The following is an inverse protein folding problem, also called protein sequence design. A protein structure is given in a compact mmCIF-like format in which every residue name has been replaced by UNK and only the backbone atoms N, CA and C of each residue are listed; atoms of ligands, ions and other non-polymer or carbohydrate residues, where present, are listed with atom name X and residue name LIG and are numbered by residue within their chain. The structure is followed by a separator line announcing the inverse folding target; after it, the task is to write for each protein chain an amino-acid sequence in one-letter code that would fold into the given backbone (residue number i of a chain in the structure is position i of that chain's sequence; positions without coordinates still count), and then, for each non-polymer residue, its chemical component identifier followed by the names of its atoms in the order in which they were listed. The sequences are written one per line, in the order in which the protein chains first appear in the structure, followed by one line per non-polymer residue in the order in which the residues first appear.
data_IF_446656968628
#
_entry.id   IF_446656968628
#
_cell.length_a   1.000
_cell.length_b   1.000
_cell.length_c   1.000
_cell.angle_alpha   90.00
_cell.angle_beta   90.00
_cell.angle_gamma   90.00
#
_symmetry.space_group_name_H-M   'P 1'
#
loop_
_entity.id
_entity.type
_entity.pdbx_description
1 polymer ?
#
# COMPACT_ATOMS: atom_id res chain seq x y z
N UNK A 1 -16.53 -3.10 -13.69
CA UNK A 1 -17.51 -1.61 -12.85
C UNK A 1 -17.33 -2.05 -11.41
N UNK A 2 -16.87 -0.77 -10.79
CA UNK A 2 -17.09 -0.28 -9.62
C UNK A 2 -18.36 -0.81 -8.77
N UNK A 3 -18.93 0.21 -10.11
CA UNK A 3 -20.84 0.61 -9.04
C UNK A 3 -21.28 -0.71 -9.21
N UNK A 4 -20.99 -1.52 -10.62
CA UNK A 4 -22.00 -2.45 -10.38
C UNK A 4 -21.35 -3.60 -9.42
N UNK A 5 -20.14 -3.57 -9.31
CA UNK A 5 -19.58 -4.81 -7.86
C UNK A 5 -20.20 -4.28 -6.73
N UNK A 6 -20.33 -3.32 -6.60
CA UNK A 6 -21.02 -2.83 -5.17
C UNK A 6 -22.49 -2.87 -5.04
N UNK A 7 -23.33 -3.16 -6.06
CA UNK A 7 -24.63 -2.80 -5.90
C UNK A 7 -24.95 -4.25 -5.70
N UNK A 8 -24.10 -5.14 -6.80
CA UNK A 8 -24.78 -6.68 -6.92
C UNK A 8 -24.51 -7.34 -5.72
N UNK A 9 -22.96 -7.24 -5.46
CA UNK A 9 -22.47 -7.59 -3.84
C UNK A 9 -22.64 -7.29 -2.79
N UNK A 10 -23.19 -6.44 -2.88
CA UNK A 10 -23.68 -5.82 -0.92
C UNK A 10 -22.29 -3.83 -1.27
N UNK A 11 -22.21 -3.58 -0.52
CA UNK A 11 -21.16 -2.46 -0.13
C UNK A 11 -20.16 -3.08 -0.09
N UNK A 12 -19.11 -2.27 -0.03
CA UNK A 12 -17.31 -2.68 0.04
C UNK A 12 -17.56 -2.10 1.05
N UNK A 13 -16.62 -2.63 2.28
CA UNK A 13 -15.89 -2.20 3.61
C UNK A 13 -14.91 -1.46 3.34
N UNK A 14 -14.50 -0.07 3.19
CA UNK A 14 -13.34 0.35 3.76
C UNK A 14 -13.03 1.31 4.98
N UNK A 15 -11.62 0.90 5.41
CA UNK A 15 -11.45 1.53 6.69
C UNK A 15 -11.22 2.63 6.10
N UNK A 16 -10.71 3.27 7.62
CA UNK A 16 -10.24 4.63 7.68
C UNK A 16 -8.98 4.62 8.62
N UNK A 17 -7.74 4.72 8.60
CA UNK A 17 -7.09 4.72 9.37
C UNK A 17 -6.55 6.06 10.32
N UNK A 18 -6.91 7.07 9.80
CA UNK A 18 -6.85 8.03 10.74
C UNK A 18 -5.54 8.72 10.65
N UNK A 19 -5.74 9.77 11.71
CA UNK A 19 -4.62 10.73 11.83
C UNK A 19 -4.51 11.73 10.78
N UNK A 20 -3.62 12.55 10.27
CA UNK A 20 -2.87 13.71 9.51
C UNK A 20 -2.15 13.26 8.31
N UNK A 21 -2.08 13.73 7.43
CA UNK A 21 -1.20 13.30 6.18
C UNK A 21 -1.55 11.97 5.89
N UNK A 22 -2.41 11.66 5.19
CA UNK A 22 -3.28 10.94 4.31
C UNK A 22 -1.84 10.57 3.54
N UNK A 23 -2.16 9.36 3.27
CA UNK A 23 -1.65 8.89 1.85
C UNK A 23 -3.53 8.09 1.27
N UNK A 24 -3.17 8.51 0.22
CA UNK A 24 -4.62 8.01 -0.24
C UNK A 24 -4.20 7.34 -1.87
N UNK A 25 -5.43 5.99 -2.51
CA UNK A 25 -5.30 5.96 -4.30
C UNK A 25 -5.49 7.28 -4.92
N UNK A 26 -3.99 7.11 -6.10
CA UNK A 26 -4.77 8.15 -6.95
C UNK A 26 -5.69 8.14 -7.66
N UNK A 27 -5.91 7.29 -7.82
CA UNK A 27 -6.97 6.67 -8.78
C UNK A 27 -8.37 7.11 -8.42
N UNK A 28 -8.89 6.79 -7.16
CA UNK A 28 -9.67 6.62 -6.32
C UNK A 28 -10.23 7.47 -5.08
N UNK A 29 -8.64 7.69 -5.03
CA UNK A 29 -8.98 8.79 -3.48
C UNK A 29 -9.03 8.14 -2.21
N UNK A 30 -9.08 6.35 -2.23
CA UNK A 30 -9.33 5.79 -0.80
C UNK A 30 -8.02 5.68 0.08
N UNK A 31 -8.72 5.86 1.12
CA UNK A 31 -7.66 6.55 2.15
C UNK A 31 -7.01 4.78 2.35
N UNK A 32 -5.49 5.12 2.51
CA UNK A 32 -4.11 3.62 2.74
C UNK A 32 -4.07 4.09 4.13
N UNK A 33 -3.20 5.01 4.06
CA UNK A 33 -2.30 4.87 5.54
C UNK A 33 -2.19 6.42 6.05
N UNK A 34 -1.11 6.83 6.68
CA UNK A 34 -0.86 8.06 6.88
C UNK A 34 0.80 8.03 7.46
N UNK A 35 1.28 9.29 7.79
CA UNK A 35 2.85 9.47 7.52
C UNK A 35 3.03 8.81 9.10
N UNK A 36 2.41 8.82 9.91
CA UNK A 36 2.80 8.04 11.22
C UNK A 36 2.72 6.48 11.13
N UNK A 37 2.47 6.02 9.99
CA UNK A 37 2.75 4.91 9.83
C UNK A 37 4.17 4.34 8.98
N UNK A 38 5.03 5.46 8.37
CA UNK A 38 5.94 5.79 7.16
C UNK A 38 7.31 5.69 7.91
N UNK A 39 8.17 4.34 7.11
CA UNK A 39 9.46 3.52 8.02
C UNK A 39 10.49 4.09 7.02
N UNK A 40 10.43 4.39 5.97
CA UNK A 40 10.99 4.60 5.08
C UNK A 40 10.81 5.17 3.63
N UNK A 41 11.80 6.25 3.10
CA UNK A 41 11.23 6.86 1.71
C UNK A 41 12.34 6.53 0.89
N UNK A 42 13.01 5.47 1.38
CA UNK A 42 14.36 5.01 0.36
C UNK A 42 14.19 3.80 -0.82
N UNK A 43 12.89 3.21 -1.08
CA UNK A 43 12.80 2.17 -1.61
C UNK A 43 12.50 2.67 -3.29
N UNK A 44 12.39 1.88 -4.16
CA UNK A 44 12.49 1.67 -5.49
C UNK A 44 11.41 0.81 -6.47
N UNK A 45 10.72 1.94 -6.82
CA UNK A 45 9.60 0.23 -7.55
C UNK A 45 9.80 0.74 -8.85
N UNK A 46 8.78 0.12 -10.01
CA UNK A 46 8.62 0.41 -11.14
C UNK A 46 8.27 1.40 -11.51
N UNK A 47 7.82 2.53 -11.13
CA UNK A 47 7.65 3.43 -10.92
C UNK A 47 8.19 4.43 -10.97
N UNK A 48 9.48 4.33 -9.87
CA UNK A 48 10.35 4.82 -9.20
C UNK A 48 10.06 5.17 -7.65
N UNK A 49 10.39 6.14 -6.91
CA UNK A 49 10.52 6.44 -5.42
C UNK A 49 8.90 5.38 -5.05
N UNK A 50 9.66 4.52 -3.69
CA UNK A 50 8.36 3.44 -2.90
C UNK A 50 9.08 3.83 -1.71
N UNK A 51 7.86 4.02 -0.81
CA UNK A 51 7.71 3.89 0.75
C UNK A 51 7.38 2.91 1.18
N UNK A 52 8.03 2.13 1.98
CA UNK A 52 7.49 1.46 2.90
C UNK A 52 6.85 1.70 4.71
N UNK A 53 6.09 1.00 4.72
CA UNK A 53 5.04 1.21 5.88
C UNK A 53 4.75 0.20 6.55
N UNK A 54 4.30 0.53 7.58
CA UNK A 54 4.17 -0.54 8.78
C UNK A 54 2.74 -0.83 8.40
N UNK A 55 1.57 0.20 8.65
CA UNK A 55 0.09 -0.23 8.35
C UNK A 55 -0.22 0.28 7.02
N UNK A 56 -0.74 -0.49 6.37
CA UNK A 56 -1.46 0.13 5.20
C UNK A 56 -3.13 -0.69 5.44
N UNK A 57 -4.38 0.07 5.05
CA UNK A 57 -5.63 -0.43 4.75
C UNK A 57 -5.85 -0.20 3.67
N UNK A 58 -6.58 -1.15 3.21
CA UNK A 58 -7.80 -0.99 2.04
C UNK A 58 -7.04 -1.93 0.89
N UNK A 59 -6.30 -3.04 1.09
CA UNK A 59 -5.48 -3.47 -0.11
C UNK A 59 -6.43 -4.96 -0.22
N UNK A 60 -6.00 -5.33 -1.14
CA UNK A 60 -6.04 -6.92 -2.05
C UNK A 60 -4.83 -6.89 -2.03
N UNK A 61 -4.57 -8.54 -2.04
CA UNK A 61 -3.06 -9.17 -1.76
C UNK A 61 -3.40 -10.22 -3.12
N UNK A 62 -2.30 -10.13 -3.77
CA UNK A 62 -1.83 -11.35 -4.83
C UNK A 62 -1.30 -12.64 -4.02
N UNK A 63 -1.50 -13.76 -4.30
CA UNK A 63 -0.90 -14.79 -4.29
C UNK A 63 0.50 -14.31 -3.65
N UNK A 64 1.35 -15.66 -3.08
CA UNK A 64 2.84 -15.41 -3.16
C UNK A 64 3.85 -15.59 -3.82
N UNK A 65 4.65 -14.88 -4.43
CA UNK A 65 5.31 -14.54 -5.73
C UNK A 65 7.34 -14.56 -4.84
N UNK A 66 7.66 -15.67 -5.43
CA UNK A 66 9.51 -15.74 -5.18
C UNK A 66 9.91 -14.55 -6.32
N UNK A 67 10.94 -13.33 -5.35
CA UNK A 67 11.33 -12.62 -6.66
C UNK A 67 12.26 -11.97 -5.86
N UNK A 68 12.98 -12.37 -6.73
CA UNK A 68 14.57 -11.38 -6.59
C UNK A 68 14.79 -9.81 -6.68
N UNK A 69 15.76 -9.53 -5.96
CA UNK A 69 15.61 -8.07 -5.72
C UNK A 69 17.12 -7.50 -5.96
N UNK A 70 17.43 -6.05 -5.60
CA UNK A 70 18.87 -5.81 -5.33
C UNK A 70 19.25 -6.60 -3.95
N UNK A 71 18.34 -6.63 -2.56
CA UNK A 71 18.44 -6.45 -1.48
C UNK A 71 18.17 -7.90 -1.49
N UNK A 72 18.45 -8.71 -2.84
CA UNK A 72 18.32 -10.35 -1.80
C UNK A 72 16.77 -10.90 -2.61
N UNK A 73 16.68 -12.12 -2.16
CA UNK A 73 15.42 -12.90 -2.49
C UNK A 73 14.16 -12.93 -1.39
N UNK A 74 13.07 -12.09 -1.70
CA UNK A 74 12.57 -12.25 -1.40
C UNK A 74 10.91 -13.09 -1.76
N UNK A 75 10.07 -13.41 -0.54
CA UNK A 75 8.88 -13.85 -0.74
C UNK A 75 7.54 -12.92 -0.84
N UNK A 76 6.84 -11.90 -2.02
CA UNK A 76 5.99 -11.16 -2.14
C UNK A 76 4.39 -11.13 -2.05
N UNK A 77 3.59 -10.74 -2.19
CA UNK A 77 2.43 -10.03 -2.41
C UNK A 77 2.39 -9.03 -3.18
N UNK A 78 1.64 -8.83 -4.61
CA UNK A 78 1.51 -7.70 -5.12
C UNK A 78 0.21 -7.10 -4.24
N UNK A 79 0.24 -6.00 -4.00
CA UNK A 79 -0.87 -5.04 -3.43
C UNK A 79 -1.68 -3.85 -4.23
N UNK A 80 -3.20 -4.22 -4.48
CA UNK A 80 -4.04 -3.35 -5.24
C UNK A 80 -5.24 -2.60 -4.55
N UNK A 81 -5.45 -1.52 -4.43
CA UNK A 81 -6.14 -0.85 -4.08
C UNK A 81 -7.44 -1.56 -3.70
N UNK A 82 -8.44 -1.87 -2.61
CA UNK A 82 -9.29 -2.77 -2.20
C UNK A 82 -11.15 -2.21 -3.12
N UNK A 83 -11.12 -0.65 -3.72
CA UNK A 83 -11.65 0.28 -4.18
C UNK A 83 -11.98 -0.27 -5.77
N UNK A 84 -10.60 0.58 -6.13
CA UNK A 84 -10.70 0.61 -7.72
C UNK A 84 -9.61 -0.68 -8.29
N UNK A 85 -9.09 -1.47 -7.39
CA UNK A 85 -8.08 -2.44 -8.07
C UNK A 85 -7.25 -1.96 -8.62
N UNK A 86 -6.73 -0.34 -8.41
CA UNK A 86 -5.34 0.36 -8.98
C UNK A 86 -4.13 -0.58 -8.43
N UNK A 87 -3.15 -1.28 -9.22
CA UNK A 87 -1.94 -1.73 -8.35
C UNK A 87 -0.79 -0.67 -7.64
N UNK A 88 -0.60 -1.19 -6.93
CA UNK A 88 -0.31 0.28 -5.27
C UNK A 88 0.84 -0.09 -5.39
N UNK A 89 1.79 -1.19 -5.07
CA UNK A 89 3.05 -1.77 -4.79
C UNK A 89 3.09 -3.57 -4.31
N UNK A 90 3.66 -3.73 -3.07
CA UNK A 90 4.03 -5.04 -2.60
C UNK A 90 4.31 -5.00 -1.17
N UNK A 91 3.70 -6.34 -0.63
CA UNK A 91 3.92 -6.44 0.68
C UNK A 91 5.31 -7.87 1.10
N UNK A 92 5.61 -7.51 2.05
CA UNK A 92 7.02 -8.48 2.35
C UNK A 92 6.26 -9.84 2.88
N UNK A 93 6.28 -10.84 2.28
CA UNK A 93 5.87 -12.35 3.65
C UNK A 93 7.32 -12.59 4.05
N UNK A 94 8.27 -12.45 3.56
CA UNK A 94 9.13 -13.41 3.87
C UNK A 94 10.16 -12.86 2.71
N UNK A 95 11.44 -12.89 4.20
CA UNK A 95 13.38 -12.20 3.33
C UNK A 95 13.98 -13.28 3.69
N UNK A 96 14.68 -13.82 2.92
CA UNK A 96 15.72 -14.89 2.86
C UNK A 96 16.86 -15.00 3.65
N UNK A 97 17.40 -13.25 3.69
CA UNK A 97 18.26 -12.32 4.31
C UNK A 97 17.46 -12.24 5.82
N UNK A 98 18.50 -12.33 6.85
CA UNK A 98 17.74 -12.05 7.86
C UNK A 98 18.64 -10.36 8.46
N UNK A 99 19.11 -9.96 7.52
CA UNK A 99 19.09 -8.13 7.83
C UNK A 99 18.12 -7.19 7.24
N UNK A 100 17.30 -8.23 6.11
CA UNK A 100 15.95 -7.83 5.08
C UNK A 100 14.82 -8.21 6.30
N UNK A 101 14.85 -8.62 6.84
CA UNK A 101 13.47 -9.16 8.25
C UNK A 101 12.51 -8.45 8.20
N UNK A 102 14.23 -7.36 8.69
CA UNK A 102 12.66 -6.25 9.16
C UNK A 102 11.66 -5.64 8.51
N UNK A 103 11.34 -5.94 6.98
CA UNK A 103 10.59 -5.53 6.16
C UNK A 103 9.50 -6.27 6.12
N UNK A 104 9.46 -7.84 6.91
CA UNK A 104 8.48 -8.57 6.86
C UNK A 104 7.10 -7.61 7.57
N UNK A 105 5.93 -8.32 7.05
CA UNK A 105 4.66 -7.86 6.98
C UNK A 105 4.43 -6.41 6.41
N UNK A 106 5.39 -5.64 6.52
CA UNK A 106 5.40 -4.04 5.95
C UNK A 106 5.61 -4.06 4.46
N UNK A 107 4.84 -2.98 3.94
CA UNK A 107 3.94 -2.83 2.93
C UNK A 107 4.78 -1.98 2.16
N UNK A 108 5.23 -1.93 0.85
CA UNK A 108 5.21 -0.99 0.02
C UNK A 108 4.37 -0.19 -0.95
N UNK A 109 4.24 1.25 -1.09
CA UNK A 109 3.58 1.53 -2.03
C UNK A 109 4.30 3.15 -2.62
N UNK A 110 3.87 2.34 -4.13
CA UNK A 110 4.98 3.41 -5.08
C UNK A 110 3.89 4.89 -5.12
N UNK A 111 5.38 5.78 -4.77
CA UNK A 111 4.86 7.18 -4.70
C UNK A 111 4.09 7.90 -5.82
N UNK A 112 4.04 7.20 -6.56
CA UNK A 112 3.57 8.07 -8.31
C UNK A 112 2.29 7.53 -8.07
N UNK A 113 1.62 6.40 -7.35
CA UNK A 113 0.43 5.56 -7.53
C UNK A 113 -0.49 6.37 -6.47
N UNK A 114 -0.27 7.32 -5.56
CA UNK A 114 -0.57 7.44 -4.22
C UNK A 114 -0.58 9.49 -4.28
N UNK A 115 -1.42 9.82 -3.48
CA UNK A 115 -1.64 11.01 -2.93
C UNK A 115 -1.43 11.05 -1.66
N UNK A 116 -0.63 12.36 -1.55
CA UNK A 116 -0.76 12.56 0.14
C UNK A 116 -1.11 14.04 0.17
N UNK A 117 -2.45 13.80 1.63
CA UNK A 117 -2.92 14.97 1.51
C UNK A 117 -2.56 15.43 3.19
N UNK A 118 -3.34 16.54 3.54
CA UNK A 118 -3.19 16.92 4.87
C UNK A 118 -3.85 16.27 6.09
N UNK A 119 -4.69 15.16 5.60
CA UNK A 119 -5.80 14.97 6.62
C UNK A 119 -7.10 16.19 6.94
N UNK A 120 -7.75 15.49 8.01
CA UNK A 120 -9.14 16.25 8.31
C UNK A 120 -8.92 16.79 9.12
N UNK A 121 -8.01 16.93 9.80
CA UNK A 121 -7.47 18.23 10.82
C UNK A 121 -7.05 19.46 10.15
N UNK A 122 -7.15 19.50 8.95
CA UNK A 122 -6.40 20.64 8.40
C UNK A 122 -7.13 21.73 7.61
N UNK A 123 -8.50 21.25 7.87
CA UNK A 123 -10.05 22.14 7.14
C UNK A 123 -9.96 22.75 8.38
N UNK A 124 -10.02 23.07 9.34
CA UNK A 124 -10.35 23.78 10.17
C UNK A 124 -9.54 24.90 10.38
#
# INVERSE_FOLDING_TARGET
MVLLRSVAMGVIFLEHIGGTRLFSCASCDTNLTNRGQLISTRFTGATGRAFLFNKVVNLNYSEVQDRVMLTGRHMVRDVSCKNCDAKLGWVYEFATDENQRYKEGRVILERALVTESDGMGDNI
#
